data_IF_401047912992
#
_entry.id   IF_401047912992
#
_cell.length_a   1.000
_cell.length_b   1.000
_cell.length_c   1.000
_cell.angle_alpha   90.00
_cell.angle_beta   90.00
_cell.angle_gamma   90.00
#
_symmetry.space_group_name_H-M   'P 1'
#
loop_
_entity.id
_entity.type
_entity.pdbx_description
1 polymer ?
#
# COMPACT_ATOMS: atom_id res chain seq x y z
N UNK A 1 -11.79 57.92 -69.43
CA UNK A 1 -11.30 59.20 -69.45
C UNK A 1 -11.07 59.86 -68.84
N UNK A 2 -10.11 60.67 -68.40
CA UNK A 2 -10.17 61.78 -67.33
C UNK A 2 -9.58 60.58 -65.58
N UNK A 3 -8.70 60.70 -65.31
CA UNK A 3 -7.69 61.49 -64.73
C UNK A 3 -7.92 62.72 -63.91
N UNK A 4 -7.29 62.81 -62.54
CA UNK A 4 -5.59 62.46 -62.39
C UNK A 4 -5.67 62.13 -60.51
N UNK A 5 -4.91 61.33 -59.61
CA UNK A 5 -3.55 61.86 -59.74
C UNK A 5 -3.68 62.38 -57.91
N UNK A 6 -3.08 62.47 -56.76
CA UNK A 6 -1.86 61.83 -56.22
C UNK A 6 -1.95 61.46 -54.49
N UNK A 7 -0.77 60.73 -54.42
CA UNK A 7 0.20 60.43 -53.76
C UNK A 7 -0.32 60.68 -52.65
N UNK A 8 0.59 59.51 -51.12
CA UNK A 8 0.50 59.37 -50.04
C UNK A 8 2.03 59.55 -49.56
N UNK A 9 2.27 59.75 -48.46
CA UNK A 9 2.24 59.22 -47.00
C UNK A 9 3.27 60.59 -46.07
N UNK A 10 3.00 60.26 -44.56
CA UNK A 10 3.76 59.99 -43.74
C UNK A 10 3.99 60.69 -42.44
N UNK A 11 2.99 59.67 -41.31
CA UNK A 11 4.16 59.95 -39.63
C UNK A 11 3.91 61.25 -38.86
N UNK A 12 3.78 60.02 -37.54
CA UNK A 12 4.24 60.82 -36.06
C UNK A 12 2.88 61.17 -35.18
N UNK A 13 2.20 61.12 -34.45
CA UNK A 13 2.21 60.27 -33.43
C UNK A 13 2.48 60.58 -32.13
N UNK A 14 1.60 60.69 -31.57
CA UNK A 14 2.02 60.74 -29.42
C UNK A 14 0.56 60.53 -28.83
N UNK A 15 0.64 59.57 -27.96
CA UNK A 15 -0.13 58.85 -27.40
C UNK A 15 -0.59 59.41 -26.03
N UNK A 16 -2.25 59.63 -25.92
CA UNK A 16 -2.72 60.54 -24.83
C UNK A 16 -3.01 59.14 -23.59
N UNK A 17 -2.10 59.01 -22.53
CA UNK A 17 -1.96 57.76 -21.49
C UNK A 17 -2.99 58.66 -20.30
N UNK A 18 -4.48 58.22 -20.34
CA UNK A 18 -5.48 58.22 -19.56
C UNK A 18 -5.18 57.08 -18.71
N UNK A 19 -4.62 57.85 -16.90
CA UNK A 19 -4.50 56.99 -16.25
C UNK A 19 -6.18 56.51 -15.64
N UNK A 20 -6.65 55.50 -15.74
CA UNK A 20 -7.81 54.97 -14.60
C UNK A 20 -7.11 54.66 -12.89
N UNK A 21 -7.94 54.76 -12.43
CA UNK A 21 -7.17 53.95 -10.97
C UNK A 21 -8.55 53.29 -10.61
N UNK A 22 -7.79 52.00 -11.00
CA UNK A 22 -8.73 50.70 -10.38
C UNK A 22 -8.38 50.34 -9.16
N UNK A 23 -8.85 50.24 -8.22
CA UNK A 23 -9.01 49.73 -6.77
C UNK A 23 -8.81 48.46 -6.50
N UNK A 24 -7.63 47.68 -6.64
CA UNK A 24 -8.10 46.77 -5.34
C UNK A 24 -8.28 46.52 -4.13
N UNK A 25 -9.40 45.73 -4.31
CA UNK A 25 -9.78 45.59 -2.81
C UNK A 25 -8.70 44.29 -2.53
N UNK A 26 -7.33 44.20 -1.43
CA UNK A 26 -7.26 43.44 -0.43
C UNK A 26 -7.98 42.01 -0.13
N UNK A 27 -8.24 41.17 -1.12
CA UNK A 27 -8.80 39.84 -0.38
C UNK A 27 -7.51 39.23 -0.19
N UNK A 28 -6.95 39.21 1.36
CA UNK A 28 -6.40 38.11 2.24
C UNK A 28 -7.18 37.02 1.94
N UNK A 29 -6.64 36.42 1.15
CA UNK A 29 -7.47 34.74 0.86
C UNK A 29 -6.24 34.47 2.07
N UNK A 30 -7.01 33.83 3.22
CA UNK A 30 -6.55 32.83 4.07
C UNK A 30 -6.21 32.07 3.39
N UNK A 31 -5.61 31.20 1.98
CA UNK A 31 -5.37 30.12 2.28
C UNK A 31 -5.23 29.32 3.66
N UNK A 32 -6.05 28.67 3.56
CA UNK A 32 -5.58 27.48 4.60
C UNK A 32 -4.22 27.23 4.22
N UNK A 33 -3.16 27.72 5.78
CA UNK A 33 -2.24 26.92 5.45
C UNK A 33 -2.09 25.30 4.93
N UNK A 34 -2.24 24.59 4.05
CA UNK A 34 -1.52 23.31 4.16
C UNK A 34 -0.90 23.38 4.51
N UNK A 35 -0.63 22.87 5.91
CA UNK A 35 1.00 22.33 6.36
C UNK A 35 1.20 21.13 4.72
N UNK A 36 1.95 21.96 4.15
CA UNK A 36 2.45 20.60 3.60
C UNK A 36 2.98 19.66 4.26
N UNK A 37 2.31 18.55 4.22
CA UNK A 37 2.99 17.48 4.68
C UNK A 37 4.58 16.96 4.15
N UNK A 38 5.33 17.73 4.45
CA UNK A 38 6.52 16.84 4.42
C UNK A 38 6.59 15.18 5.09
N UNK A 39 5.50 14.41 5.14
CA UNK A 39 5.58 13.36 5.08
C UNK A 39 6.63 12.51 3.96
N UNK A 40 7.35 11.75 4.24
CA UNK A 40 8.04 10.74 3.31
C UNK A 40 6.87 10.35 2.12
N UNK A 41 7.11 10.44 1.14
CA UNK A 41 6.56 9.61 -0.03
C UNK A 41 6.23 7.95 0.71
N UNK A 42 5.41 7.55 0.16
CA UNK A 42 5.10 5.97 0.27
C UNK A 42 5.71 5.03 -0.85
N UNK A 43 6.68 4.63 -0.85
CA UNK A 43 6.87 3.42 -1.72
C UNK A 43 6.62 2.34 -2.05
N UNK A 44 6.27 1.37 -2.30
CA UNK A 44 5.68 -0.10 -2.17
C UNK A 44 5.76 -0.81 -3.06
N UNK A 45 6.62 -1.55 -2.96
CA UNK A 45 8.22 -2.56 -3.34
C UNK A 45 7.61 -3.67 -3.61
N UNK A 46 6.53 -4.26 -4.72
CA UNK A 46 6.48 -5.46 -4.75
C UNK A 46 6.37 -6.56 -6.14
N UNK A 47 6.84 -7.77 -5.68
CA UNK A 47 6.85 -8.68 -7.23
C UNK A 47 6.61 -8.43 -8.45
N UNK A 48 7.09 -8.37 -9.28
CA UNK A 48 6.18 -7.88 -10.86
C UNK A 48 5.34 -9.00 -11.36
N UNK A 49 6.42 -10.20 -11.27
CA UNK A 49 6.17 -11.33 -12.20
C UNK A 49 5.20 -12.04 -10.89
N UNK A 50 4.56 -11.36 -9.96
CA UNK A 50 3.45 -12.63 -8.72
C UNK A 50 2.34 -10.97 -9.28
N UNK A 51 1.36 -11.81 -9.73
CA UNK A 51 0.27 -11.16 -9.97
C UNK A 51 -0.37 -10.59 -8.66
N UNK A 52 -0.65 -11.46 -7.74
CA UNK A 52 -1.11 -11.71 -6.49
C UNK A 52 -0.52 -10.03 -5.78
N UNK A 53 0.79 -9.93 -5.94
CA UNK A 53 1.74 -9.00 -5.22
C UNK A 53 0.93 -7.46 -6.30
N UNK A 54 1.02 -7.85 -7.57
CA UNK A 54 0.24 -6.42 -8.10
C UNK A 54 -0.30 -6.19 -7.64
N UNK A 55 -1.35 -7.16 -7.60
CA UNK A 55 -3.03 -6.29 -6.47
C UNK A 55 -2.84 -5.71 -5.72
N UNK A 56 -2.06 -6.58 -4.73
CA UNK A 56 -2.06 -6.08 -3.57
C UNK A 56 -1.42 -4.86 -3.39
N UNK A 57 -0.19 -4.44 -4.22
CA UNK A 57 0.15 -2.96 -4.81
C UNK A 57 -0.91 -1.83 -4.51
N UNK A 58 -1.28 -2.15 -5.50
CA UNK A 58 -2.66 -1.19 -6.13
C UNK A 58 -3.56 -1.10 -4.97
N UNK A 59 -4.30 -2.24 -4.29
CA UNK A 59 -5.12 -2.01 -3.56
C UNK A 59 -4.20 -1.36 -1.98
N UNK A 60 -3.04 -1.04 -1.67
CA UNK A 60 -2.32 -0.58 -0.68
C UNK A 60 -2.71 1.10 -0.95
N UNK A 61 -1.95 1.16 -2.42
CA UNK A 61 -2.05 2.36 -2.99
C UNK A 61 -3.34 3.29 -2.86
N UNK A 62 -4.67 2.65 -3.61
CA UNK A 62 -5.75 3.00 -3.26
C UNK A 62 -6.08 3.39 -2.01
N UNK A 63 -6.12 2.35 -0.41
CA UNK A 63 -6.05 2.93 0.47
C UNK A 63 -4.90 3.83 1.16
N UNK A 64 -3.99 4.04 0.93
CA UNK A 64 -3.50 5.15 1.30
C UNK A 64 -4.02 6.63 0.41
N UNK A 65 -4.33 6.20 -0.34
CA UNK A 65 -4.80 7.57 -0.96
C UNK A 65 -6.25 8.27 -0.51
N UNK A 66 -6.85 7.02 0.51
CA UNK A 66 -8.42 7.76 0.80
C UNK A 66 -8.17 8.06 2.04
N UNK A 67 -6.80 7.34 2.81
CA UNK A 67 -6.37 8.74 3.92
C UNK A 67 -5.46 9.57 3.75
N UNK A 68 -5.88 10.03 2.49
CA UNK A 68 -4.61 11.55 1.97
C UNK A 68 -3.05 11.24 2.39
N UNK A 69 -2.86 10.03 1.77
CA UNK A 69 -1.23 9.53 1.57
C UNK A 69 -0.96 9.43 0.01
N UNK A 70 -0.07 10.24 -0.78
CA UNK A 70 0.16 9.67 -1.74
C UNK A 70 1.29 8.15 -1.66
N UNK A 71 1.14 7.44 -2.62
CA UNK A 71 1.66 6.41 -2.41
C UNK A 71 2.09 5.74 -3.91
N UNK A 72 3.60 5.39 -4.28
CA UNK A 72 3.47 4.70 -5.61
C UNK A 72 3.88 3.31 -5.45
N UNK A 73 3.45 2.62 -6.45
CA UNK A 73 3.49 1.11 -6.58
C UNK A 73 5.29 0.81 -7.43
N UNK A 74 6.17 0.49 -7.06
CA UNK A 74 7.30 0.15 -7.30
C UNK A 74 7.67 -1.25 -7.49
N UNK A 75 8.10 -1.70 -8.90
CA UNK A 75 8.27 -2.79 -9.39
C UNK A 75 9.52 -3.25 -9.39
N UNK A 76 10.23 -3.88 -8.29
CA UNK A 76 11.10 -4.22 -8.30
C UNK A 76 11.39 -5.36 -7.00
N UNK A 77 13.22 -5.99 -7.47
CA UNK A 77 13.01 -7.33 -6.58
C UNK A 77 12.58 -6.76 -5.08
N UNK A 78 12.41 -7.51 -4.28
CA UNK A 78 12.21 -7.10 -3.06
C UNK A 78 13.72 -7.30 -2.35
N UNK A 79 14.33 -7.76 -3.22
CA UNK A 79 15.87 -7.91 -2.48
C UNK A 79 16.72 -7.62 -3.61
N UNK A 80 17.88 -6.93 -2.97
CA UNK A 80 19.23 -6.42 -3.29
C UNK A 80 20.21 -7.29 -3.60
N UNK A 81 20.79 -8.46 -4.22
CA UNK A 81 21.98 -8.84 -3.82
C UNK A 81 23.47 -7.90 -3.96
N UNK A 82 24.45 -8.24 -3.37
CA UNK A 82 25.35 -7.14 -2.85
C UNK A 82 26.33 -7.82 -3.13
N UNK A 83 26.90 -9.13 -4.38
CA UNK A 83 27.62 -10.46 -4.35
C UNK A 83 27.99 -10.45 -3.57
N UNK A 84 29.12 -11.05 -2.77
CA UNK A 84 29.66 -11.47 -1.38
C UNK A 84 29.06 -10.92 -0.45
N UNK A 85 28.78 -9.95 0.09
CA UNK A 85 27.89 -9.41 1.15
C UNK A 85 27.12 -9.79 1.08
N UNK A 86 26.22 -10.66 0.71
CA UNK A 86 25.01 -10.70 1.07
C UNK A 86 23.42 -10.09 0.12
N UNK A 87 22.52 -9.86 1.07
CA UNK A 87 21.61 -9.68 0.52
C UNK A 87 20.79 -7.99 1.42
N UNK A 88 20.18 -7.13 0.93
CA UNK A 88 19.68 -6.49 1.70
C UNK A 88 18.10 -6.26 0.81
N UNK A 89 17.12 -5.29 1.61
CA UNK A 89 15.90 -4.71 0.99
C UNK A 89 16.50 -3.91 0.13
N UNK A 90 15.64 -3.65 -0.74
CA UNK A 90 15.77 -2.85 -1.71
C UNK A 90 15.60 -1.43 -1.54
N UNK A 91 16.70 -0.73 -1.98
CA UNK A 91 16.56 0.60 -1.18
C UNK A 91 15.09 1.86 -1.91
N UNK A 92 14.52 0.31 -2.87
CA UNK A 92 13.96 1.56 -3.79
C UNK A 92 12.52 1.49 -3.07
N UNK A 93 12.29 1.64 -1.55
CA UNK A 93 11.15 1.58 -1.30
C UNK A 93 11.22 1.33 0.24
N UNK A 94 9.69 1.92 0.84
CA UNK A 94 9.71 1.69 2.05
C UNK A 94 8.70 0.99 2.93
N UNK A 95 8.14 0.44 1.60
CA UNK A 95 6.84 -0.51 2.26
C UNK A 95 6.73 -1.55 1.53
N UNK A 96 7.05 -2.88 2.16
CA UNK A 96 7.19 -3.90 1.09
C UNK A 96 5.75 -5.62 1.33
N UNK A 97 5.35 -5.37 -0.12
CA UNK A 97 4.56 -6.61 0.18
C UNK A 97 5.47 -8.29 -0.22
N UNK A 98 5.25 -8.81 0.65
CA UNK A 98 5.93 -10.11 0.07
C UNK A 98 4.74 -11.43 0.68
N UNK A 99 5.62 -12.49 1.32
CA UNK A 99 4.81 -13.57 1.74
C UNK A 99 5.99 -13.73 3.59
N UNK A 100 5.30 -14.05 4.16
CA UNK A 100 5.71 -14.48 5.44
C UNK A 100 6.62 -15.41 6.08
N UNK A 101 6.82 -16.16 4.95
CA UNK A 101 8.12 -16.98 4.90
C UNK A 101 8.82 -17.09 4.37
N UNK A 102 8.94 -15.79 2.74
CA UNK A 102 10.10 -15.67 2.08
C UNK A 102 11.06 -14.29 3.01
N UNK A 103 10.12 -13.20 3.66
CA UNK A 103 11.00 -12.86 4.50
C UNK A 103 11.41 -13.26 5.89
N UNK A 104 10.87 -14.02 5.91
CA UNK A 104 11.80 -14.98 7.38
C UNK A 104 12.89 -15.59 7.28
N UNK A 105 12.84 -16.16 5.83
CA UNK A 105 13.87 -16.78 4.33
C UNK A 105 15.15 -15.89 4.66
N UNK A 106 14.78 -14.56 4.50
CA UNK A 106 15.82 -13.62 4.47
C UNK A 106 16.39 -13.86 5.68
N UNK A 107 15.53 -12.75 6.76
CA UNK A 107 15.27 -12.26 7.91
C UNK A 107 16.24 -13.08 9.11
N UNK A 108 15.84 -14.42 9.17
CA UNK A 108 16.26 -15.31 9.88
C UNK A 108 16.22 -16.83 8.79
N UNK A 109 17.29 -16.89 8.00
CA UNK A 109 17.58 -18.30 7.64
C UNK A 109 17.93 -19.38 8.67
N UNK A 110 18.18 -19.31 9.54
CA UNK A 110 17.92 -20.67 10.34
C UNK A 110 16.74 -20.62 11.11
N UNK A 111 16.16 -19.98 11.59
CA UNK A 111 14.65 -20.10 12.06
C UNK A 111 13.68 -20.77 10.93
N UNK A 112 13.92 -19.99 9.74
CA UNK A 112 12.77 -20.41 8.46
C UNK A 112 13.39 -22.34 8.07
N UNK A 113 14.63 -22.55 8.15
CA UNK A 113 14.94 -23.79 7.49
C UNK A 113 14.62 -24.66 9.36
N UNK A 114 13.82 -24.09 10.60
CA UNK A 114 14.08 -25.22 11.27
C UNK A 114 12.43 -25.50 11.19
N UNK A 115 11.90 -24.00 11.11
CA UNK A 115 10.16 -24.30 11.17
C UNK A 115 9.65 -25.22 9.26
N UNK A 116 10.14 -24.62 8.12
CA UNK A 116 10.12 -25.93 7.22
C UNK A 116 10.84 -27.09 7.56
N UNK A 117 11.72 -28.01 8.42
CA UNK A 117 11.73 -28.93 8.24
C UNK A 117 10.45 -29.59 9.19
N UNK A 118 10.12 -28.86 10.32
CA UNK A 118 8.93 -29.66 11.37
C UNK A 118 7.69 -29.29 10.39
N UNK A 119 7.37 -28.40 9.44
CA UNK A 119 6.25 -28.24 9.02
C UNK A 119 6.62 -29.73 7.77
N UNK A 120 7.41 -30.15 7.11
CA UNK A 120 7.55 -30.87 5.92
C UNK A 120 7.43 -32.30 7.07
N UNK A 121 7.80 -32.41 8.03
CA UNK A 121 7.35 -33.90 9.14
C UNK A 121 6.15 -33.72 9.62
N UNK A 122 5.15 -32.99 9.52
CA UNK A 122 3.85 -32.58 10.13
C UNK A 122 2.83 -33.27 9.29
N UNK A 123 3.32 -33.03 8.06
CA UNK A 123 2.55 -33.96 6.58
C UNK A 123 1.50 -33.00 6.26
N UNK A 124 0.93 -33.79 5.62
CA UNK A 124 -0.95 -32.56 5.07
C UNK A 124 -2.01 -33.18 6.09
N UNK A 125 -1.59 -34.49 7.31
CA UNK A 125 -1.93 -34.55 8.52
C UNK A 125 -2.63 -33.35 8.94
N UNK A 126 -2.86 -32.45 8.95
CA UNK A 126 -3.48 -31.03 9.71
C UNK A 126 -4.72 -32.06 10.51
N UNK A 127 -4.51 -32.61 12.05
CA UNK A 127 -4.90 -33.30 12.93
C UNK A 127 -5.25 -32.37 13.64
N UNK A 128 -6.71 -32.47 14.13
CA UNK A 128 -7.38 -31.02 14.58
C UNK A 128 -6.70 -30.53 15.97
N UNK A 129 -6.15 -29.63 16.49
CA UNK A 129 -5.05 -29.72 17.54
C UNK A 129 -3.70 -29.28 17.20
N UNK A 130 -3.35 -29.46 15.78
CA UNK A 130 -1.71 -29.46 15.00
C UNK A 130 -1.36 -27.97 15.57
N UNK A 131 0.18 -28.36 15.01
CA UNK A 131 0.97 -26.73 14.96
C UNK A 131 0.11 -26.01 14.03
N UNK A 132 -0.43 -24.90 14.55
CA UNK A 132 -0.84 -23.33 13.25
C UNK A 132 0.90 -22.85 12.68
N UNK A 133 1.35 -23.67 11.73
CA UNK A 133 2.68 -23.14 11.10
C UNK A 133 2.25 -21.78 10.64
N UNK A 134 1.35 -21.50 10.45
CA UNK A 134 1.13 -19.55 9.25
C UNK A 134 1.44 -19.03 10.78
N UNK A 135 0.78 -18.99 11.99
CA UNK A 135 0.80 -18.54 13.07
C UNK A 135 2.31 -18.13 13.32
N UNK A 136 2.96 -19.84 13.61
CA UNK A 136 4.52 -19.96 13.79
C UNK A 136 5.37 -19.06 13.31
N UNK A 137 5.29 -19.43 11.90
CA UNK A 137 5.90 -18.32 10.59
C UNK A 137 5.61 -17.00 11.03
N UNK A 138 4.54 -16.35 11.18
CA UNK A 138 4.54 -15.23 11.58
C UNK A 138 5.16 -14.49 12.65
N UNK A 139 5.12 -15.43 13.37
CA UNK A 139 5.76 -14.40 15.15
C UNK A 139 7.26 -15.11 15.03
N UNK A 140 7.54 -15.80 14.07
CA UNK A 140 9.04 -15.97 14.26
C UNK A 140 9.78 -14.80 13.35
N UNK A 141 9.15 -14.16 12.35
CA UNK A 141 8.94 -13.37 11.06
C UNK A 141 9.16 -11.78 12.44
N UNK A 142 7.72 -12.05 13.44
CA UNK A 142 8.08 -10.37 13.87
C UNK A 142 9.33 -10.50 15.14
N UNK A 143 9.13 -11.60 15.50
CA UNK A 143 10.71 -11.42 16.23
C UNK A 143 11.75 -11.97 15.93
N UNK A 144 12.01 -11.44 14.77
CA UNK A 144 13.57 -11.41 14.04
C UNK A 144 13.70 -10.35 12.84
N UNK A 145 12.71 -9.32 13.12
CA UNK A 145 12.44 -8.21 12.45
C UNK A 145 13.13 -7.00 12.94
N UNK A 146 14.12 -6.45 12.10
CA UNK A 146 15.27 -5.30 12.79
C UNK A 146 14.21 -4.33 13.64
N UNK A 147 15.05 -3.35 14.49
CA UNK A 147 14.12 -2.52 15.25
C UNK A 147 13.46 -1.39 14.23
N UNK A 148 13.88 -1.11 13.36
CA UNK A 148 13.30 0.38 12.51
C UNK A 148 12.22 -0.56 11.42
N UNK A 149 11.96 -1.84 11.71
CA UNK A 149 10.96 -2.60 10.72
C UNK A 149 9.70 -2.98 11.66
N UNK A 150 8.27 -2.89 10.91
CA UNK A 150 7.29 -3.19 11.38
C UNK A 150 6.38 -4.01 10.49
N UNK A 151 5.62 -4.88 10.78
CA UNK A 151 4.93 -5.80 10.15
C UNK A 151 3.40 -5.88 10.69
N UNK A 152 2.13 -6.09 9.91
CA UNK A 152 0.69 -6.48 10.41
C UNK A 152 0.64 -7.56 10.30
N UNK A 153 -0.74 -8.53 10.89
CA UNK A 153 -1.31 -9.36 10.61
C UNK A 153 -1.30 -9.94 9.27
N UNK A 154 -0.55 -10.90 8.85
CA UNK A 154 -0.82 -11.23 7.46
C UNK A 154 -2.37 -11.82 6.78
N UNK A 155 -2.29 -12.21 5.91
CA UNK A 155 -3.91 -12.47 5.38
C UNK A 155 -4.32 -13.54 5.14
N UNK A 156 -4.91 -13.64 5.12
CA UNK A 156 -5.87 -15.53 5.05
C UNK A 156 -5.56 -15.49 3.35
N UNK A 157 -4.92 -14.84 2.22
CA UNK A 157 -4.66 -15.21 1.04
C UNK A 157 -3.36 -15.72 1.06
N UNK A 158 -3.08 -16.94 0.14
CA UNK A 158 -1.28 -17.52 0.12
C UNK A 158 -0.89 -17.42 -1.42
N UNK A 159 0.80 -17.43 -1.07
CA UNK A 159 1.29 -16.75 -2.22
C UNK A 159 2.68 -16.90 -1.98
N UNK A 160 3.45 -16.78 -2.68
CA UNK A 160 5.13 -17.17 -2.75
C UNK A 160 5.53 -18.72 -3.00
N UNK A 161 4.98 -19.68 -3.36
CA UNK A 161 4.33 -21.20 -3.02
C UNK A 161 5.79 -21.69 -3.30
N UNK A 162 6.38 -21.63 -4.45
CA UNK A 162 7.74 -21.93 -4.50
C UNK A 162 9.10 -21.07 -4.31
N UNK A 163 8.89 -20.33 -2.80
CA UNK A 163 9.62 -20.24 -1.91
C UNK A 163 10.73 -21.20 -0.98
N UNK A 164 11.95 -21.21 -1.48
CA UNK A 164 12.97 -21.82 -0.69
C UNK A 164 13.57 -21.34 0.89
N UNK A 165 13.66 -22.30 2.05
CA UNK A 165 12.66 -23.29 2.19
C UNK A 165 11.47 -23.42 2.47
N UNK A 166 10.71 -24.43 1.77
CA UNK A 166 9.08 -24.52 1.51
C UNK A 166 8.79 -24.38 2.86
N UNK A 167 7.67 -23.17 3.01
CA UNK A 167 6.96 -22.90 4.40
C UNK A 167 5.57 -22.34 4.38
N UNK A 168 4.99 -22.40 4.85
CA UNK A 168 3.14 -21.74 4.99
C UNK A 168 3.60 -20.47 4.53
N UNK A 169 3.15 -19.78 3.53
CA UNK A 169 3.11 -18.62 3.19
C UNK A 169 1.90 -18.08 3.27
N UNK A 170 1.82 -16.80 3.54
CA UNK A 170 0.51 -15.64 3.47
C UNK A 170 1.39 -14.45 3.02
N UNK A 171 0.72 -13.79 2.67
CA UNK A 171 1.05 -11.78 2.30
C UNK A 171 0.87 -11.43 3.43
N UNK A 172 1.56 -10.31 3.54
CA UNK A 172 2.07 -9.73 4.49
C UNK A 172 2.67 -8.29 4.15
N UNK A 173 2.84 -7.16 4.89
CA UNK A 173 3.79 -6.48 4.47
C UNK A 173 4.82 -5.74 5.69
N UNK A 174 6.08 -5.41 5.26
CA UNK A 174 6.89 -4.95 5.96
C UNK A 174 6.85 -3.71 5.87
N UNK A 175 7.26 -2.56 6.43
CA UNK A 175 7.12 -1.39 7.12
C UNK A 175 8.14 -0.56 7.83
N UNK A 176 8.63 0.30 7.23
CA UNK A 176 9.67 1.22 7.77
C UNK A 176 9.02 1.95 8.87
N UNK A 177 8.81 1.66 10.42
CA UNK A 177 8.52 2.44 11.45
C UNK A 177 8.61 3.96 11.33
N UNK A 178 7.12 4.59 12.00
CA UNK A 178 7.13 5.86 12.01
C UNK A 178 6.73 6.54 10.33
N UNK A 179 6.62 5.33 9.33
CA UNK A 179 6.13 5.72 8.35
C UNK A 179 4.57 6.17 8.08
N UNK A 180 3.38 5.51 8.75
CA UNK A 180 2.65 5.48 8.85
C UNK A 180 1.98 6.21 10.38
N UNK A 181 0.82 7.02 9.97
CA UNK A 181 0.15 7.00 11.68
C UNK A 181 -1.18 6.06 11.61
N UNK A 182 -1.47 6.26 13.06
CA UNK A 182 -2.34 4.84 13.19
C UNK A 182 -3.69 4.95 12.28
N UNK A 183 -4.28 5.89 11.86
CA UNK A 183 -5.38 5.80 11.17
C UNK A 183 -4.84 5.18 9.46
N UNK A 184 -3.48 5.39 8.96
CA UNK A 184 -3.52 5.07 7.78
C UNK A 184 -2.67 3.16 8.15
N UNK A 185 -1.89 2.96 9.32
CA UNK A 185 -1.40 1.96 10.00
C UNK A 185 -3.02 0.85 9.48
N UNK A 186 -3.96 1.25 10.68
CA UNK A 186 -4.86 0.54 10.60
C UNK A 186 -5.66 0.11 9.48
N UNK A 187 -5.90 0.92 8.46
CA UNK A 187 -6.52 1.06 7.13
C UNK A 187 -5.99 0.13 6.47
N UNK A 188 -4.34 -0.59 5.83
CA UNK A 188 -4.09 -1.50 5.47
C UNK A 188 -3.83 -2.68 6.04
N UNK A 189 -3.60 -2.64 7.86
CA UNK A 189 -4.00 -3.16 8.41
C UNK A 189 -5.01 -4.32 8.04
N UNK A 190 -6.04 -3.99 8.09
CA UNK A 190 -8.12 -4.21 8.36
C UNK A 190 -7.45 -4.98 6.81
N UNK A 191 -7.65 -4.23 5.84
CA UNK A 191 -7.62 -5.15 4.40
C UNK A 191 -6.33 -6.08 4.27
N UNK A 192 -5.13 -6.27 4.81
CA UNK A 192 -4.31 -7.09 4.81
C UNK A 192 -4.65 -8.52 5.57
N UNK A 193 -5.23 -8.10 6.85
CA UNK A 193 -6.06 -9.45 7.55
C UNK A 193 -6.88 -10.36 6.88
N UNK A 194 -7.83 -9.24 6.09
CA UNK A 194 -9.46 -10.14 5.79
C UNK A 194 -9.47 -10.15 4.28
N UNK A 195 -8.59 -9.82 3.16
CA UNK A 195 -8.01 -10.46 2.32
C UNK A 195 -7.80 -11.54 1.48
N UNK A 196 -8.84 -12.17 0.60
CA UNK A 196 -8.61 -13.60 0.94
C UNK A 196 -8.62 -13.95 -0.39
N UNK A 197 -7.57 -15.47 -0.98
CA UNK A 197 -7.71 -15.76 -1.95
C UNK A 197 -8.33 -15.53 -3.47
N UNK A 198 -9.90 -15.11 -2.83
CA UNK A 198 -10.72 -15.45 -3.43
C UNK A 198 -10.63 -14.10 -4.17
N UNK A 199 -10.86 -13.27 -3.38
CA UNK A 199 -10.97 -11.75 -3.69
C UNK A 199 -9.35 -11.19 -4.42
N UNK A 200 -8.34 -11.83 -4.41
CA UNK A 200 -7.28 -11.63 -5.43
C UNK A 200 -6.92 -12.24 -6.79
N UNK A 201 -7.67 -13.59 -6.55
CA UNK A 201 -8.07 -14.12 -7.69
C UNK A 201 -9.49 -13.33 -8.73
N UNK A 202 -10.59 -13.19 -8.00
CA UNK A 202 -11.38 -12.58 -8.48
C UNK A 202 -10.92 -11.21 -9.38
N UNK A 203 -10.03 -10.22 -8.13
CA UNK A 203 -9.45 -8.90 -9.09
C UNK A 203 -8.35 -9.37 -10.48
N UNK A 204 -7.79 -10.29 -10.41
CA UNK A 204 -6.92 -10.52 -11.33
C UNK A 204 -7.46 -10.74 -12.67
N UNK A 205 -8.80 -11.54 -12.10
CA UNK A 205 -9.69 -11.78 -13.68
C UNK A 205 -10.48 -10.17 -14.05
N UNK A 206 -10.45 -9.66 -12.93
CA UNK A 206 -11.47 -8.11 -13.59
C UNK A 206 -10.17 -7.36 -13.86
N UNK A 207 -9.15 -7.24 -13.41
CA UNK A 207 -8.12 -6.76 -14.18
C UNK A 207 -7.60 -7.29 -15.74
N UNK A 208 -7.72 -8.26 -16.17
CA UNK A 208 -7.85 -8.80 -17.72
C UNK A 208 -9.08 -8.25 -18.64
N UNK A 209 -10.36 -8.36 -17.79
CA UNK A 209 -11.65 -7.61 -18.28
C UNK A 209 -11.37 -6.23 -18.56
N UNK A 210 -10.81 -5.56 -17.62
CA UNK A 210 -11.18 -4.39 -18.18
C UNK A 210 -9.82 -3.35 -18.20
N UNK A 211 -8.85 -4.80 -18.77
CA UNK A 211 -7.72 -4.26 -19.12
C UNK A 211 -6.42 -3.04 -18.11
N UNK A 212 -7.05 -3.12 -16.44
CA UNK A 212 -6.52 -2.16 -15.74
C UNK A 212 -6.76 -2.40 -14.27
N UNK A 213 -5.39 -3.40 -13.75
CA UNK A 213 -5.67 -3.33 -12.36
C UNK A 213 -6.30 -1.77 -11.39
N UNK A 214 -5.78 -1.19 -11.41
CA UNK A 214 -6.42 0.21 -11.19
C UNK A 214 -7.87 0.45 -11.31
N UNK A 215 -8.62 -0.28 -12.44
CA UNK A 215 -10.09 -0.07 -12.52
C UNK A 215 -10.59 -1.32 -11.63
N UNK A 216 -10.19 -2.37 -11.71
CA UNK A 216 -10.37 -3.70 -11.17
C UNK A 216 -10.88 -2.92 -9.46
N UNK A 217 -9.80 -2.65 -9.25
CA UNK A 217 -9.37 -2.89 -7.50
C UNK A 217 -10.67 -1.22 -6.95
N UNK A 218 -10.39 -0.34 -7.89
CA UNK A 218 -10.92 1.15 -7.75
C UNK A 218 -13.08 0.49 -7.95
N UNK A 219 -13.77 -0.56 -8.13
CA UNK A 219 -14.62 -1.00 -8.49
C UNK A 219 -15.18 -1.80 -7.75
N UNK A 220 -13.85 -3.15 -7.08
CA UNK A 220 -14.39 -3.83 -6.26
C UNK A 220 -13.90 -2.86 -4.86
N UNK A 221 -13.59 -1.79 -4.69
CA UNK A 221 -13.47 -1.14 -3.16
C UNK A 221 -14.50 -0.51 -3.20
N UNK A 222 -15.55 -0.16 -4.12
CA UNK A 222 -17.00 0.64 -4.20
C UNK A 222 -18.07 -0.68 -4.01
N UNK A 223 -17.95 -1.89 -3.92
CA UNK A 223 -18.48 -2.74 -3.80
C UNK A 223 -18.76 -3.69 -2.45
N UNK A 224 -19.58 -4.48 -1.50
CA UNK A 224 -19.10 -4.66 -0.65
C UNK A 224 -17.83 -5.81 -0.07
N UNK A 225 -17.21 -6.00 -1.31
CA UNK A 225 -16.25 -6.86 -0.54
C UNK A 225 -14.76 -5.64 -0.39
N UNK A 226 -15.16 -4.62 -0.60
CA UNK A 226 -14.54 -2.98 -0.04
C UNK A 226 -14.35 -2.88 1.64
N UNK A 227 -15.79 -3.50 2.12
CA UNK A 227 -16.35 -3.33 3.67
C UNK A 227 -15.05 -3.87 4.33
N UNK A 228 -13.94 -5.21 4.02
CA UNK A 228 -12.86 -5.24 4.52
C UNK A 228 -12.28 -3.79 5.16
N UNK A 229 -12.17 -2.85 4.75
CA UNK A 229 -12.03 -1.01 4.57
C UNK A 229 -12.18 -0.65 6.23
N UNK A 230 -13.72 -0.80 6.38
CA UNK A 230 -14.58 -0.51 7.52
C UNK A 230 -14.62 -1.16 8.90
N UNK A 231 -13.34 -1.60 9.34
CA UNK A 231 -14.03 -1.88 10.47
C UNK A 231 -15.01 -1.25 11.58
N UNK A 232 -15.50 -1.96 11.99
CA UNK A 232 -16.20 -1.61 13.07
C UNK A 232 -15.60 -1.69 14.02
N UNK A 233 -15.40 -0.06 14.79
CA UNK A 233 -15.36 -0.22 15.96
C UNK A 233 -16.73 0.15 16.78
N UNK A 234 -16.31 -1.48 17.64
CA UNK A 234 -17.61 -2.08 18.20
C UNK A 234 -17.07 -1.42 19.72
N UNK A 235 -18.03 0.44 19.96
CA UNK A 235 -17.39 0.96 21.26
C UNK A 235 -19.04 0.61 21.56
N UNK A 236 -19.04 -0.45 22.35
CA UNK A 236 -20.17 -1.11 23.24
C UNK A 236 -19.86 -1.77 24.20
N UNK A 237 -18.81 -1.58 25.21
CA UNK A 237 -18.45 -1.99 26.14
C UNK A 237 -19.97 -1.61 27.22
N UNK A 238 -20.43 -1.82 27.26
CA UNK A 238 -21.84 -1.31 28.28
C UNK A 238 -21.57 -2.16 29.48
N UNK A 239 -20.64 -1.70 30.35
CA UNK A 239 -20.62 -2.47 32.04
C UNK A 239 -21.75 -2.45 32.54
N UNK A 240 -22.52 -3.69 32.56
CA UNK A 240 -23.82 -4.06 33.17
C UNK A 240 -23.58 -5.04 33.89
N UNK A 241 -23.51 -4.88 35.69
CA UNK A 241 -23.05 -6.12 36.56
C UNK A 241 -24.52 -5.75 37.17
N UNK A 242 -25.27 -7.42 37.09
CA UNK A 242 -26.36 -7.89 37.56
C UNK A 242 -25.98 -9.09 38.62
N UNK A 243 -25.32 -9.09 39.51
CA UNK A 243 -25.52 -10.49 40.17
C UNK A 243 -27.10 -10.14 41.21
N UNK A 244 -27.75 -11.29 40.30
CA UNK A 244 -28.95 -11.36 41.39
C UNK A 244 -28.72 -13.29 41.74
N UNK A 245 -28.65 -13.25 42.95
CA UNK A 245 -28.73 -14.74 43.80
C UNK A 245 -29.97 -15.48 43.20
N UNK A 246 -30.12 -16.39 43.35
CA UNK A 246 -31.32 -16.91 43.95
C UNK A 246 -30.68 -18.73 43.69
#
# INVERSE_FOLDING_TARGET
MRSLARLIPACAGAVLSATLLAGCTDRVVIEPSAESSDREPIDIVIDSDDTDQVVLGEIYRQILAREGREATVVKEDLYQTHGDKGRSFTPAGNFYVGCTGDFLSYLNPSEARDISRAYKKSGSDSQAGGEDFLARTHIALMSALPTDLATVEPSGAYGCEDAQPELPENFVVLYRKGLFDREEENAFASVTKFITQKDLSDLAEDAKDTGSVEKAVREWMKSPGGNVVEGEGDSASTGGSDLTSS
#
